data_IF_180344799021
#
_entry.id   IF_180344799021
#
_cell.length_a   1.000
_cell.length_b   1.000
_cell.length_c   1.000
_cell.angle_alpha   90.00
_cell.angle_beta   90.00
_cell.angle_gamma   90.00
#
_symmetry.space_group_name_H-M   'P 1'
#
loop_
_entity.id
_entity.type
_entity.pdbx_description
1 polymer ?
#
# COMPACT_ATOMS: atom_id res chain seq x y z
N UNK A 1 28.39 -59.65 27.90
CA UNK A 1 28.81 -60.78 27.02
C UNK A 1 28.51 -60.36 25.82
N UNK A 2 29.49 -59.98 25.03
CA UNK A 2 29.75 -59.71 23.43
C UNK A 2 29.20 -58.52 22.78
N UNK A 3 30.25 -57.42 22.26
CA UNK A 3 31.90 -57.93 21.62
C UNK A 3 31.89 -56.26 20.60
N UNK A 4 32.95 -55.60 21.22
CA UNK A 4 33.66 -55.11 20.27
C UNK A 4 33.34 -53.71 19.08
N UNK A 5 34.34 -52.41 19.43
CA UNK A 5 35.37 -51.62 19.59
C UNK A 5 35.70 -51.82 17.93
N UNK A 6 36.07 -51.30 16.64
CA UNK A 6 36.89 -51.13 16.40
C UNK A 6 37.29 -49.38 15.64
N UNK A 7 38.28 -48.48 15.83
CA UNK A 7 39.24 -47.58 15.82
C UNK A 7 39.58 -47.75 14.37
N UNK A 8 39.67 -47.34 13.42
CA UNK A 8 40.70 -47.49 12.29
C UNK A 8 41.92 -45.73 12.23
N UNK A 9 42.95 -45.64 12.44
CA UNK A 9 43.80 -44.25 12.60
C UNK A 9 44.45 -44.80 10.59
N UNK A 10 44.21 -43.28 10.06
CA UNK A 10 45.03 -43.00 8.73
C UNK A 10 45.91 -41.83 9.30
N UNK A 11 47.20 -42.29 9.30
CA UNK A 11 48.32 -41.48 9.28
C UNK A 11 49.31 -41.60 7.69
N UNK A 12 48.91 -40.74 7.29
CA UNK A 12 50.26 -40.59 6.16
C UNK A 12 50.83 -39.27 6.13
N UNK A 13 52.17 -39.83 6.20
CA UNK A 13 53.47 -39.09 6.08
C UNK A 13 53.55 -37.95 5.00
N UNK A 14 54.49 -36.95 5.12
CA UNK A 14 54.99 -35.91 4.54
C UNK A 14 56.16 -36.41 3.40
N UNK A 15 56.27 -35.90 2.33
CA UNK A 15 57.27 -35.49 1.36
C UNK A 15 57.49 -34.56 0.71
N UNK A 16 58.88 -33.24 0.73
CA UNK A 16 58.66 -32.22 -0.25
C UNK A 16 59.60 -32.63 -1.13
N UNK A 17 59.00 -32.33 -2.45
CA UNK A 17 60.08 -31.78 -3.30
C UNK A 17 59.47 -30.41 -4.31
N UNK A 18 59.58 -29.21 -4.30
CA UNK A 18 61.11 -28.72 -5.05
C UNK A 18 61.11 -28.23 -6.12
N UNK A 19 60.96 -27.26 -6.53
CA UNK A 19 61.38 -26.37 -8.00
C UNK A 19 60.42 -25.74 -8.75
N UNK A 20 60.20 -24.75 -9.08
CA UNK A 20 60.56 -23.33 -10.10
C UNK A 20 59.70 -23.91 -11.12
N UNK A 21 58.72 -23.19 -11.03
CA UNK A 21 58.44 -22.55 -13.05
C UNK A 21 58.33 -21.17 -12.82
N UNK A 22 58.76 -20.29 -13.67
CA UNK A 22 58.82 -18.61 -14.22
C UNK A 22 57.79 -18.87 -14.83
N UNK A 23 57.22 -17.90 -14.70
CA UNK A 23 56.68 -16.87 -15.55
C UNK A 23 55.63 -16.93 -17.04
N UNK A 24 54.39 -16.91 -16.51
CA UNK A 24 53.28 -16.11 -17.60
C UNK A 24 52.08 -16.27 -17.30
N UNK A 25 51.23 -15.90 -16.60
CA UNK A 25 49.96 -15.43 -16.35
C UNK A 25 49.59 -14.21 -15.47
N UNK A 26 49.41 -12.99 -16.35
CA UNK A 26 49.93 -12.00 -14.85
C UNK A 26 48.14 -11.31 -16.10
N UNK A 27 47.64 -11.24 -17.16
CA UNK A 27 46.90 -10.32 -17.59
C UNK A 27 45.64 -11.15 -17.72
N UNK A 28 45.20 -11.74 -17.27
CA UNK A 28 43.75 -12.54 -17.32
C UNK A 28 42.80 -12.67 -15.96
N UNK A 29 43.41 -12.04 -15.00
CA UNK A 29 42.52 -11.94 -13.56
C UNK A 29 42.15 -10.68 -13.39
N UNK A 30 42.11 -9.69 -14.17
CA UNK A 30 41.68 -8.52 -13.46
C UNK A 30 40.50 -7.91 -14.14
N UNK A 31 39.68 -8.89 -15.23
CA UNK A 31 38.84 -8.31 -16.25
C UNK A 31 37.45 -8.91 -15.95
N UNK A 32 37.57 -9.92 -14.75
CA UNK A 32 36.35 -10.49 -14.22
C UNK A 32 36.37 -10.47 -13.12
N UNK A 33 36.94 -8.87 -12.45
CA UNK A 33 36.34 -8.75 -11.19
C UNK A 33 35.33 -7.67 -10.92
N UNK A 34 34.92 -7.31 -12.20
CA UNK A 34 34.51 -5.63 -12.19
C UNK A 34 32.87 -5.84 -12.60
N UNK A 35 32.44 -6.85 -12.77
CA UNK A 35 31.01 -7.38 -13.19
C UNK A 35 29.78 -7.94 -12.57
N UNK A 36 30.54 -7.94 -10.93
CA UNK A 36 29.58 -8.65 -10.45
C UNK A 36 28.92 -7.81 -9.18
N UNK A 37 28.62 -6.45 -9.68
CA UNK A 37 28.12 -5.49 -8.63
C UNK A 37 26.80 -4.78 -8.78
N UNK A 38 26.17 -5.59 -9.54
CA UNK A 38 24.19 -5.54 -9.64
C UNK A 38 24.03 -6.61 -8.39
N UNK A 39 24.04 -6.11 -7.03
CA UNK A 39 23.07 -5.96 -6.30
C UNK A 39 21.08 -5.55 -7.03
N UNK A 40 21.10 -6.43 -7.63
CA UNK A 40 19.50 -6.03 -7.73
C UNK A 40 18.69 -5.50 -6.18
N UNK A 41 18.80 -5.12 -5.68
CA UNK A 41 17.59 -4.92 -4.49
C UNK A 41 16.49 -4.76 -5.43
N UNK A 42 16.11 -5.92 -5.05
CA UNK A 42 14.77 -6.40 -5.10
C UNK A 42 13.76 -5.10 -4.19
N UNK A 43 13.18 -4.01 -4.74
CA UNK A 43 12.38 -3.29 -4.18
C UNK A 43 11.45 -4.09 -4.49
N UNK A 44 10.56 -5.01 -3.00
CA UNK A 44 9.19 -4.75 -3.18
C UNK A 44 8.61 -3.77 -3.00
N UNK A 45 8.74 -3.27 -4.06
CA UNK A 45 7.62 -2.34 -4.15
C UNK A 45 6.17 -2.99 -4.39
N UNK A 46 5.18 -2.71 -2.75
CA UNK A 46 3.85 -3.69 -3.18
C UNK A 46 3.44 -2.97 -4.51
N UNK A 47 2.97 -4.16 -5.40
CA UNK A 47 2.51 -3.59 -6.93
C UNK A 47 1.25 -3.36 -6.63
N UNK A 48 0.73 -1.91 -6.30
CA UNK A 48 -1.30 -1.64 -6.13
C UNK A 48 -1.25 -1.87 -7.20
N UNK A 49 -2.65 -2.27 -7.45
CA UNK A 49 -2.72 -2.94 -9.25
C UNK A 49 -3.40 -1.51 -9.49
N UNK A 50 -3.20 -0.62 -10.49
CA UNK A 50 -3.41 0.55 -10.86
C UNK A 50 -4.02 0.30 -12.19
N UNK A 51 -4.94 0.95 -13.01
CA UNK A 51 -5.73 1.01 -13.99
C UNK A 51 -4.88 1.35 -15.52
N UNK A 52 -3.63 2.35 -15.40
CA UNK A 52 -3.09 2.32 -16.12
C UNK A 52 -1.04 2.37 -15.49
N UNK A 53 -0.55 1.58 -16.05
CA UNK A 53 1.21 1.77 -15.61
C UNK A 53 1.80 1.56 -17.14
N UNK A 54 2.98 2.55 -16.99
CA UNK A 54 3.85 2.81 -18.17
C UNK A 54 3.23 2.60 -19.42
N UNK A 55 1.79 3.61 -19.71
CA UNK A 55 1.39 3.46 -21.06
C UNK A 55 0.42 2.28 -20.88
N UNK A 56 0.27 1.12 -20.20
CA UNK A 56 -0.30 0.08 -19.96
C UNK A 56 -1.44 -0.50 -19.83
N UNK A 57 -2.93 -0.42 -20.17
CA UNK A 57 -4.07 -0.20 -19.16
C UNK A 57 -5.17 0.78 -19.93
N UNK A 58 -6.14 0.33 -19.63
CA UNK A 58 -7.44 1.46 -19.99
C UNK A 58 -8.74 1.41 -19.12
N UNK A 59 -9.72 2.61 -18.88
CA UNK A 59 -10.68 1.94 -18.06
C UNK A 59 -11.27 2.96 -18.31
N UNK A 60 -13.07 2.80 -18.74
CA UNK A 60 -14.02 3.26 -19.17
C UNK A 60 -15.00 3.73 -18.29
N UNK A 61 -15.87 4.20 -17.56
CA UNK A 61 -17.21 4.06 -16.99
C UNK A 61 -17.90 5.42 -17.15
N UNK A 62 -18.99 5.30 -17.51
CA UNK A 62 -20.14 6.41 -17.50
C UNK A 62 -21.10 6.40 -15.53
N UNK A 63 -21.18 7.63 -15.15
CA UNK A 63 -21.96 7.86 -13.89
C UNK A 63 -23.46 8.49 -14.34
N UNK A 64 -24.18 8.59 -14.04
CA UNK A 64 -25.71 8.35 -13.65
C UNK A 64 -25.95 10.10 -14.37
N UNK A 65 -25.26 10.33 -13.60
CA UNK A 65 -25.21 12.67 -14.36
C UNK A 65 -24.79 12.70 -15.71
N UNK A 66 -24.16 11.62 -16.10
CA UNK A 66 -23.48 11.76 -17.57
C UNK A 66 -22.41 11.99 -17.71
N UNK A 67 -21.82 12.37 -16.55
CA UNK A 67 -20.00 12.38 -16.66
C UNK A 67 -19.35 11.32 -16.53
N UNK A 68 -18.70 10.73 -18.02
CA UNK A 68 -17.80 9.42 -17.57
C UNK A 68 -16.21 10.20 -17.35
N UNK A 69 -15.62 8.86 -16.86
CA UNK A 69 -14.24 8.91 -16.65
C UNK A 69 -13.56 7.71 -17.71
N UNK A 70 -12.34 7.86 -18.01
CA UNK A 70 -11.62 7.56 -19.28
C UNK A 70 -10.35 7.31 -18.70
N UNK A 71 -9.37 6.47 -18.61
CA UNK A 71 -8.22 6.65 -18.49
C UNK A 71 -7.51 5.20 -19.53
N UNK A 72 -6.34 5.80 -19.95
CA UNK A 72 -5.86 4.90 -20.89
C UNK A 72 -4.53 5.38 -21.33
N UNK A 73 -3.20 4.91 -22.05
CA UNK A 73 -2.30 5.00 -22.68
C UNK A 73 -2.49 6.82 -23.22
N UNK A 74 -1.60 7.20 -23.06
CA UNK A 74 -1.47 8.65 -23.49
C UNK A 74 -0.78 8.45 -25.24
N UNK A 75 -1.59 8.64 -26.41
CA UNK A 75 -1.07 8.42 -27.52
C UNK A 75 -0.21 9.81 -28.21
N UNK A 76 0.93 9.82 -29.04
CA UNK A 76 1.49 10.48 -29.67
C UNK A 76 1.07 9.95 -30.88
N UNK A 77 0.17 11.16 -32.27
CA UNK A 77 -0.10 10.52 -33.08
C UNK A 77 -0.50 9.17 -32.99
N UNK A 78 -0.08 8.33 -33.67
CA UNK A 78 -0.51 6.79 -33.76
C UNK A 78 0.12 5.76 -32.83
N UNK A 79 1.02 6.45 -32.12
CA UNK A 79 1.68 5.56 -31.75
C UNK A 79 1.40 5.65 -29.26
N UNK A 80 1.42 4.65 -28.98
CA UNK A 80 1.17 4.61 -27.18
C UNK A 80 2.18 4.88 -27.05
N UNK A 81 2.53 6.27 -25.94
CA UNK A 81 3.77 6.33 -25.35
C UNK A 81 3.67 5.46 -23.80
N UNK A 82 4.58 6.02 -23.17
CA UNK A 82 5.12 5.14 -22.06
C UNK A 82 4.39 5.81 -20.86
N UNK A 83 3.23 6.27 -21.37
CA UNK A 83 2.69 7.28 -20.13
C UNK A 83 1.06 7.32 -19.93
N UNK A 84 0.65 7.47 -19.13
CA UNK A 84 -1.01 7.23 -18.83
C UNK A 84 -1.65 8.67 -19.22
N UNK A 85 -2.65 9.02 -19.27
CA UNK A 85 -3.67 10.23 -19.05
C UNK A 85 -5.39 9.68 -18.42
N UNK A 86 -5.47 10.96 -18.19
CA UNK A 86 -6.83 10.14 -17.49
C UNK A 86 -7.93 11.97 -17.58
N UNK A 87 -8.98 11.41 -18.24
CA UNK A 87 -10.25 12.54 -18.78
C UNK A 87 -11.74 12.18 -17.72
N UNK A 88 -12.04 13.56 -17.57
CA UNK A 88 -13.59 13.56 -17.47
C UNK A 88 -14.26 13.95 -18.40
N UNK A 89 -15.41 13.56 -19.20
CA UNK A 89 -16.42 13.83 -20.27
C UNK A 89 -17.56 14.10 -19.79
N UNK A 90 -18.39 14.92 -20.26
CA UNK A 90 -19.82 15.43 -19.89
C UNK A 90 -19.91 15.98 -21.02
N UNK A 91 -21.39 15.58 -21.75
CA UNK A 91 -21.68 15.93 -23.56
C UNK A 91 -20.74 16.24 -24.11
N UNK A 92 -20.63 17.02 -24.75
CA UNK A 92 -19.87 17.68 -25.89
C UNK A 92 -18.03 17.79 -25.13
N UNK A 93 -17.60 17.69 -24.01
CA UNK A 93 -16.81 18.64 -23.16
C UNK A 93 -16.30 17.40 -22.55
N UNK A 94 -14.64 17.92 -22.18
CA UNK A 94 -13.55 17.13 -21.45
C UNK A 94 -12.69 17.84 -20.75
N UNK A 95 -12.64 17.56 -19.65
CA UNK A 95 -12.06 18.13 -18.42
C UNK A 95 -10.53 16.87 -18.31
N UNK A 96 -8.96 17.24 -18.73
CA UNK A 96 -8.37 16.47 -18.71
C UNK A 96 -7.50 16.74 -16.96
N UNK A 97 -8.04 15.05 -15.95
CA UNK A 97 -7.35 15.25 -14.90
C UNK A 97 -6.06 15.25 -14.45
N UNK A 98 -5.30 14.18 -15.72
CA UNK A 98 -3.88 14.25 -15.67
C UNK A 98 -3.09 13.61 -17.12
N UNK A 99 -2.04 13.70 -17.37
CA UNK A 99 -1.07 13.29 -18.74
C UNK A 99 -0.19 13.07 -18.48
N UNK A 100 0.36 12.40 -19.50
CA UNK A 100 1.96 12.43 -19.42
C UNK A 100 2.52 11.44 -17.96
N UNK A 101 1.71 10.94 -17.46
CA UNK A 101 1.87 10.71 -15.92
C UNK A 101 2.58 9.23 -15.98
N UNK A 102 3.24 8.41 -15.17
CA UNK A 102 3.97 7.14 -15.12
C UNK A 102 2.86 6.23 -15.11
N UNK A 103 2.17 6.65 -13.55
CA UNK A 103 0.95 5.70 -13.45
C UNK A 103 -0.06 6.38 -13.14
N UNK A 104 -1.60 5.94 -13.46
CA UNK A 104 -2.90 6.13 -12.80
C UNK A 104 -4.10 5.50 -12.63
N UNK A 105 -4.71 5.99 -11.63
CA UNK A 105 -5.94 4.93 -11.29
C UNK A 105 -6.95 5.87 -10.51
N UNK A 106 -7.99 5.30 -11.10
CA UNK A 106 -9.24 5.56 -10.31
C UNK A 106 -9.97 4.88 -9.11
N UNK A 107 -9.68 5.46 -7.93
CA UNK A 107 -9.74 4.73 -6.40
C UNK A 107 -11.48 4.33 -6.09
N UNK A 108 -11.93 6.30 -6.45
CA UNK A 108 -13.28 5.90 -6.33
C UNK A 108 -14.05 6.81 -7.34
N UNK A 109 -15.03 6.00 -8.03
CA UNK A 109 -15.98 6.62 -8.55
C UNK A 109 -17.63 6.63 -8.95
N UNK A 110 -18.09 8.09 -8.25
CA UNK A 110 -19.70 7.92 -7.41
C UNK A 110 -19.67 7.45 -5.95
N UNK A 111 -18.54 7.84 -5.66
CA UNK A 111 -19.17 8.34 -4.39
C UNK A 111 -19.07 9.60 -3.37
N UNK A 112 -19.76 9.46 -2.73
CA UNK A 112 -19.56 10.50 -1.60
C UNK A 112 -19.01 10.24 -0.32
N UNK A 113 -17.87 11.45 -0.51
CA UNK A 113 -16.66 11.39 0.52
C UNK A 113 -17.07 12.19 1.97
N UNK A 114 -18.33 12.77 1.92
CA UNK A 114 -19.21 13.42 3.07
C UNK A 114 -18.80 14.93 2.34
N UNK A 115 -18.45 15.22 0.83
CA UNK A 115 -18.67 16.76 0.57
C UNK A 115 -19.80 17.06 0.38
N UNK A 116 -21.13 15.48 0.36
CA UNK A 116 -22.86 16.16 -0.10
C UNK A 116 -22.90 15.77 -1.55
N UNK A 117 -21.90 15.50 -2.50
CA UNK A 117 -22.20 14.91 -3.92
C UNK A 117 -21.35 14.20 -4.47
N UNK A 118 -21.80 13.35 -5.38
CA UNK A 118 -20.86 12.14 -5.94
C UNK A 118 -19.78 12.46 -6.36
N UNK A 119 -18.12 12.41 -6.06
CA UNK A 119 -16.88 12.50 -6.45
C UNK A 119 -15.97 10.85 -7.24
N UNK A 120 -15.53 11.40 -7.99
CA UNK A 120 -14.53 10.28 -8.38
C UNK A 120 -13.04 10.76 -7.55
N UNK A 121 -12.04 9.79 -6.77
CA UNK A 121 -10.80 10.11 -6.31
C UNK A 121 -9.80 9.27 -7.43
N UNK A 122 -9.26 10.13 -7.45
CA UNK A 122 -7.56 9.67 -8.95
C UNK A 122 -6.31 9.77 -8.24
N UNK A 123 -5.47 9.09 -8.30
CA UNK A 123 -4.05 8.38 -7.86
C UNK A 123 -3.30 9.00 -8.76
N UNK A 124 -2.63 9.58 -8.89
CA UNK A 124 -1.58 10.16 -10.10
C UNK A 124 -0.33 10.28 -9.72
N UNK A 125 0.81 9.20 -9.87
CA UNK A 125 2.18 9.07 -9.76
C UNK A 125 2.41 9.70 -11.46
N UNK A 126 3.22 10.99 -10.68
CA UNK A 126 3.92 11.82 -12.63
C UNK A 126 4.80 11.18 -12.69
N UNK A 127 5.81 10.51 -12.44
CA UNK A 127 7.25 9.49 -12.50
C UNK A 127 7.23 8.57 -11.52
N UNK A 128 8.07 7.41 -12.20
CA UNK A 128 8.37 6.33 -11.12
C UNK A 128 9.40 6.50 -10.05
N UNK A 129 10.42 7.93 -10.05
CA UNK A 129 11.36 8.26 -9.52
C UNK A 129 10.41 9.19 -8.54
N UNK A 130 9.31 9.61 -8.35
CA UNK A 130 8.61 10.23 -7.63
C UNK A 130 8.51 9.22 -6.37
N UNK A 131 8.93 10.08 -5.36
CA UNK A 131 8.16 9.12 -3.78
C UNK A 131 6.84 8.50 -3.68
N UNK A 132 5.96 9.73 -4.23
CA UNK A 132 4.46 9.77 -3.74
C UNK A 132 3.34 10.24 -4.47
N UNK A 133 2.56 9.65 -5.09
CA UNK A 133 1.53 9.82 -5.63
C UNK A 133 0.53 10.84 -5.17
N UNK A 134 -0.27 11.94 -6.21
CA UNK A 134 -1.13 12.52 -5.77
C UNK A 134 -2.59 12.27 -6.12
N UNK A 135 -3.39 12.27 -4.87
CA UNK A 135 -4.49 12.15 -4.96
C UNK A 135 -5.81 13.23 -4.99
N UNK A 136 -5.95 13.38 -6.35
CA UNK A 136 -7.02 14.63 -6.88
C UNK A 136 -8.47 13.88 -7.09
N UNK A 137 -9.49 14.12 -6.08
CA UNK A 137 -10.98 14.45 -5.82
C UNK A 137 -11.31 15.59 -6.89
N UNK A 138 -12.71 14.93 -7.53
CA UNK A 138 -13.30 15.80 -8.68
C UNK A 138 -14.88 15.62 -8.53
N UNK A 139 -15.47 16.72 -8.28
CA UNK A 139 -17.25 15.83 -8.64
C UNK A 139 -17.31 15.50 -9.82
N UNK A 140 -18.51 15.06 -9.68
CA UNK A 140 -19.20 14.05 -11.19
C UNK A 140 -20.43 15.20 -11.17
N UNK A 141 -20.39 16.36 -11.08
CA UNK A 141 -21.36 17.51 -11.12
C UNK A 141 -21.43 17.79 -12.51
N UNK A 142 -21.99 18.62 -13.01
CA UNK A 142 -21.76 19.42 -14.80
C UNK A 142 -21.74 20.73 -14.72
N UNK A 143 -20.55 20.97 -14.58
CA UNK A 143 -19.10 20.55 -15.03
C UNK A 143 -18.72 19.74 -13.62
N UNK A 144 -17.69 19.00 -14.42
CA UNK A 144 -17.06 18.34 -12.94
C UNK A 144 -15.54 19.26 -12.86
N UNK A 145 -15.07 19.35 -11.10
CA UNK A 145 -14.57 20.63 -10.84
C UNK A 145 -13.83 19.85 -9.98
N UNK A 146 -12.62 19.64 -9.94
CA UNK A 146 -11.46 19.53 -8.63
C UNK A 146 -11.98 20.59 -7.53
N UNK A 147 -12.04 19.17 -6.49
CA UNK A 147 -12.55 19.71 -4.85
C UNK A 147 -11.20 19.77 -3.98
N UNK A 148 -10.20 18.77 -4.37
CA UNK A 148 -9.22 18.63 -3.01
C UNK A 148 -8.30 17.95 -3.64
N UNK A 149 -6.88 18.52 -3.66
CA UNK A 149 -5.20 17.52 -4.02
C UNK A 149 -4.75 16.99 -3.01
N UNK A 150 -4.35 16.05 -2.70
CA UNK A 150 -3.55 15.66 -1.28
C UNK A 150 -2.50 15.12 -1.72
N UNK A 151 -1.04 15.32 -1.04
CA UNK A 151 0.37 14.24 -1.70
C UNK A 151 0.89 14.03 -0.62
N UNK A 152 1.51 13.02 -1.03
CA UNK A 152 2.54 12.84 -0.06
C UNK A 152 2.50 11.00 0.66
N UNK A 153 1.18 10.49 0.26
CA UNK A 153 1.67 9.08 0.82
C UNK A 153 1.66 8.11 -1.03
N UNK A 154 2.29 7.16 -0.19
CA UNK A 154 2.51 6.16 -1.22
C UNK A 154 1.51 5.61 -2.44
N UNK A 155 -0.01 5.25 -1.30
CA UNK A 155 -0.83 4.62 -2.13
C UNK A 155 -2.48 5.75 -1.45
N UNK A 156 -3.32 5.53 -1.95
CA UNK A 156 -4.51 6.09 -1.26
C UNK A 156 -5.86 5.24 -1.35
N UNK A 157 -6.25 5.27 -0.73
CA UNK A 157 -7.51 3.96 -0.69
C UNK A 157 -9.01 4.84 0.17
N UNK A 158 -10.40 5.42 -0.53
CA UNK A 158 -10.98 5.11 0.00
C UNK A 158 -12.20 4.54 0.43
N UNK A 159 -12.36 4.19 1.34
CA UNK A 159 -12.91 2.98 2.09
C UNK A 159 -14.09 3.58 3.21
N UNK A 160 -15.21 2.50 3.03
CA UNK A 160 -16.06 2.70 4.68
C UNK A 160 -16.15 1.74 5.64
N UNK A 161 -14.57 1.81 6.20
CA UNK A 161 -13.90 0.58 6.87
C UNK A 161 -15.08 -0.14 7.59
N UNK A 162 -15.88 0.58 8.50
CA UNK A 162 -16.67 0.15 9.54
C UNK A 162 -18.30 -0.20 8.95
N UNK A 163 -18.29 -0.07 7.73
CA UNK A 163 -19.43 -0.13 7.20
C UNK A 163 -21.00 0.56 7.78
N UNK A 164 -20.76 2.07 7.85
CA UNK A 164 -21.53 2.82 8.97
C UNK A 164 -21.97 3.88 7.47
N UNK A 165 -21.40 3.49 6.30
CA UNK A 165 -21.99 4.94 5.02
C UNK A 165 -21.27 5.63 5.67
N UNK A 166 -19.75 5.88 6.34
CA UNK A 166 -18.77 7.39 6.47
C UNK A 166 -17.41 6.51 5.51
N UNK A 167 -17.30 7.76 4.31
CA UNK A 167 -15.75 6.95 3.83
C UNK A 167 -14.29 7.90 4.11
N UNK A 168 -13.78 6.91 4.92
CA UNK A 168 -12.61 7.38 5.15
C UNK A 168 -11.27 7.20 3.83
N UNK A 169 -10.41 7.91 3.40
CA UNK A 169 -9.36 8.18 2.60
C UNK A 169 -7.93 7.63 3.71
N UNK A 170 -7.86 6.32 3.60
CA UNK A 170 -6.82 5.70 4.10
C UNK A 170 -5.44 6.16 3.00
N UNK A 171 -4.35 6.29 3.57
CA UNK A 171 -2.95 6.60 3.51
C UNK A 171 -1.17 6.72 4.17
N UNK A 172 -0.66 6.27 3.43
CA UNK A 172 0.72 7.03 4.56
C UNK A 172 0.90 8.22 4.51
N UNK A 173 2.21 8.53 5.15
CA UNK A 173 2.76 9.86 5.36
C UNK A 173 4.11 9.73 4.76
N UNK A 174 4.45 8.54 3.54
CA UNK A 174 5.47 8.83 2.97
C UNK A 174 6.29 9.87 2.72
N UNK A 175 5.78 10.45 2.10
CA UNK A 175 6.50 12.45 1.76
C UNK A 175 6.95 12.84 3.27
N UNK A 176 6.11 12.66 4.79
CA UNK A 176 7.02 13.02 5.63
C UNK A 176 8.33 12.44 6.36
N UNK A 177 8.76 11.37 5.45
CA UNK A 177 9.64 10.30 6.39
C UNK A 177 10.68 9.86 5.09
N UNK A 178 10.44 9.97 3.53
CA UNK A 178 11.16 9.94 2.82
C UNK A 178 12.94 10.57 3.02
N UNK A 179 13.53 9.92 3.17
CA UNK A 179 14.99 10.49 3.61
C UNK A 179 15.34 10.59 5.10
N UNK A 180 14.21 10.38 5.82
CA UNK A 180 13.95 11.11 7.12
C UNK A 180 15.23 10.38 8.05
N UNK A 181 16.36 11.08 8.77
CA UNK A 181 17.45 10.31 9.35
C UNK A 181 17.79 9.29 8.73
N UNK A 182 18.23 9.90 7.59
CA UNK A 182 19.07 9.37 6.23
C UNK A 182 18.52 7.81 6.14
N UNK A 183 17.07 6.81 6.23
CA UNK A 183 16.72 6.03 6.14
C UNK A 183 16.14 6.00 4.66
N UNK A 184 15.92 5.18 3.44
CA UNK A 184 15.04 5.84 2.39
C UNK A 184 13.59 4.97 2.56
N UNK A 185 12.68 4.94 1.95
CA UNK A 185 11.55 4.50 2.09
C UNK A 185 11.28 2.53 2.37
N UNK A 186 12.33 1.88 1.66
CA UNK A 186 12.60 0.62 1.54
C UNK A 186 12.59 0.32 2.69
N UNK A 187 13.67 1.15 3.50
CA UNK A 187 14.23 0.69 4.85
C UNK A 187 13.10 0.98 6.12
N UNK A 188 11.91 1.35 5.71
CA UNK A 188 10.77 1.50 6.58
C UNK A 188 9.93 0.34 5.85
N UNK A 189 9.70 -1.08 6.65
CA UNK A 189 8.70 -1.80 6.60
C UNK A 189 7.01 -1.09 6.21
N UNK A 190 6.72 -0.26 6.96
CA UNK A 190 5.66 1.01 6.45
C UNK A 190 5.67 2.40 6.54
N UNK A 191 5.15 3.40 6.11
CA UNK A 191 5.13 4.78 6.36
C UNK A 191 4.19 4.91 7.21
N UNK A 192 4.23 6.12 7.52
CA UNK A 192 3.03 6.27 8.97
C UNK A 192 2.09 6.58 8.25
N UNK A 193 1.08 5.45 8.95
CA UNK A 193 -0.41 5.23 8.21
C UNK A 193 -1.37 6.82 8.95
N UNK A 194 -2.32 7.44 7.75
CA UNK A 194 -3.20 8.33 8.12
C UNK A 194 -4.63 7.74 7.68
N UNK A 195 -5.26 8.92 8.54
CA UNK A 195 -6.78 7.88 7.98
C UNK A 195 -7.25 9.23 7.88
N UNK A 196 -8.04 10.21 7.13
CA UNK A 196 -8.52 11.81 6.40
C UNK A 196 -10.11 11.04 6.47
N UNK A 197 -11.10 11.78 6.74
CA UNK A 197 -12.03 12.07 5.98
C UNK A 197 -12.65 13.25 6.08
N UNK A 198 -13.91 13.52 4.58
CA UNK A 198 -14.45 15.04 5.00
C UNK A 198 -15.35 15.03 5.58
N UNK A 199 -15.83 15.91 6.59
CA UNK A 199 -16.74 16.44 7.64
C UNK A 199 -17.07 17.74 7.03
N UNK A 200 -18.48 17.90 6.20
CA UNK A 200 -18.62 19.29 5.91
C UNK A 200 -17.79 19.95 5.09
N UNK A 201 -17.39 19.24 4.21
CA UNK A 201 -16.13 20.35 3.72
C UNK A 201 -15.05 20.22 3.98
N UNK A 202 -14.62 20.07 5.23
CA UNK A 202 -13.69 20.17 5.84
C UNK A 202 -12.77 18.76 5.70
N UNK A 203 -11.70 18.48 5.62
CA UNK A 203 -10.89 16.98 5.56
C UNK A 203 -10.25 17.19 6.54
N UNK A 204 -10.37 16.21 7.67
CA UNK A 204 -10.08 16.05 9.09
C UNK A 204 -9.13 14.72 8.93
N UNK A 205 -8.03 14.76 9.65
CA UNK A 205 -7.57 13.77 10.49
C UNK A 205 -7.92 12.91 11.38
N UNK A 206 -8.72 11.69 10.92
CA UNK A 206 -9.27 11.19 12.00
C UNK A 206 -8.94 9.49 12.48
N UNK A 207 -7.53 9.70 12.28
CA UNK A 207 -6.71 8.67 13.02
C UNK A 207 -7.08 8.02 13.87
N UNK A 208 -7.06 9.21 14.95
CA UNK A 208 -7.20 8.76 16.51
C UNK A 208 -8.61 7.83 16.77
N UNK A 209 -9.48 8.04 15.49
CA UNK A 209 -11.15 7.02 15.59
C UNK A 209 -10.54 5.71 15.37
N UNK A 210 -9.25 5.27 14.65
CA UNK A 210 -8.33 3.76 14.66
C UNK A 210 -7.87 3.35 14.99
N UNK A 211 -7.39 3.76 16.44
CA UNK A 211 -6.35 3.08 17.46
C UNK A 211 -6.43 1.70 17.57
N UNK A 212 -7.24 0.86 17.41
CA UNK A 212 -7.09 -0.94 17.11
C UNK A 212 -6.72 -1.48 16.42
N UNK A 213 -6.13 -0.37 14.91
CA UNK A 213 -5.62 -0.65 13.58
C UNK A 213 -4.09 -0.97 13.85
N UNK A 214 -3.70 0.46 14.73
CA UNK A 214 -2.40 1.18 14.91
C UNK A 214 -1.66 0.28 16.17
N UNK A 215 -2.58 -0.14 17.00
CA UNK A 215 -2.24 -1.11 17.87
C UNK A 215 -2.11 -2.64 17.72
N UNK A 216 -2.77 -3.41 16.38
CA UNK A 216 -1.79 -4.08 16.04
C UNK A 216 -0.45 -4.68 15.02
N UNK A 217 -0.61 -2.95 14.67
CA UNK A 217 0.78 -2.68 13.74
C UNK A 217 2.04 -2.24 14.56
N UNK A 218 1.70 -1.57 16.02
CA UNK A 218 2.74 -1.50 17.16
C UNK A 218 3.00 -2.95 17.80
N UNK A 219 2.10 -3.69 17.51
CA UNK A 219 2.59 -4.94 18.39
C UNK A 219 3.40 -5.89 17.53
N UNK A 220 2.98 -6.18 15.91
CA UNK A 220 3.72 -6.66 15.18
C UNK A 220 5.29 -5.99 15.23
N UNK A 221 5.80 -4.82 15.27
CA UNK A 221 6.87 -3.90 15.19
C UNK A 221 7.24 -4.30 16.11
N UNK A 222 6.74 -4.63 17.60
CA UNK A 222 7.39 -5.22 18.71
C UNK A 222 7.80 -6.68 18.85
N UNK A 223 7.44 -7.18 17.98
CA UNK A 223 7.46 -8.80 17.88
C UNK A 223 8.76 -8.83 17.04
N UNK A 224 8.97 -7.83 15.93
CA UNK A 224 10.44 -8.11 14.95
C UNK A 224 11.50 -7.24 15.82
N UNK A 225 11.48 -6.29 16.83
CA UNK A 225 12.24 -6.06 17.93
C UNK A 225 13.06 -7.01 18.79
N UNK A 226 14.72 -7.06 18.70
CA UNK A 226 15.40 -8.00 19.35
C UNK A 226 15.33 -7.26 20.76
N UNK A 227 15.55 -7.53 21.73
CA UNK A 227 16.11 -7.17 22.66
C UNK A 227 17.59 -6.60 23.10
N UNK A 228 18.21 -7.52 22.12
CA UNK A 228 19.98 -7.68 22.26
C UNK A 228 20.17 -6.49 21.60
N UNK A 229 19.44 -5.98 20.27
CA UNK A 229 19.78 -5.20 19.26
C UNK A 229 19.25 -3.86 19.24
N UNK A 230 18.22 -3.83 20.36
CA UNK A 230 17.41 -3.04 21.11
C UNK A 230 18.78 -2.35 21.49
N UNK A 231 19.10 -2.83 22.83
CA UNK A 231 19.76 -2.46 23.94
C UNK A 231 21.57 -1.77 23.08
N UNK A 232 21.74 -2.53 22.03
CA UNK A 232 22.85 -2.47 21.06
C UNK A 232 22.76 -0.91 20.76
N UNK A 233 21.54 -0.59 19.71
CA UNK A 233 20.65 0.39 19.42
C UNK A 233 21.03 1.70 20.41
N UNK A 234 20.54 1.40 21.46
CA UNK A 234 20.17 2.38 22.85
C UNK A 234 22.08 3.24 23.30
N UNK A 235 23.26 1.91 23.27
CA UNK A 235 24.38 2.28 23.14
C UNK A 235 24.94 2.94 21.75
N UNK A 236 24.10 3.18 21.03
CA UNK A 236 25.24 4.35 19.64
C UNK A 236 24.65 5.67 20.28
N UNK A 237 24.91 6.17 19.07
CA UNK A 237 24.46 7.76 19.06
C UNK A 237 23.56 8.24 18.31
N UNK A 238 22.23 7.12 17.78
CA UNK A 238 21.31 7.19 17.26
C UNK A 238 21.46 7.59 15.75
N UNK A 239 21.84 8.21 15.34
CA UNK A 239 22.39 8.77 14.19
C UNK A 239 23.10 7.87 12.97
N UNK A 240 23.86 7.06 13.78
CA UNK A 240 24.43 6.07 13.29
C UNK A 240 25.81 6.77 12.80
N UNK A 241 26.57 7.53 12.92
CA UNK A 241 27.65 8.33 12.20
C UNK A 241 28.56 7.11 11.88
N UNK A 242 29.31 7.30 10.90
CA UNK A 242 30.34 6.94 10.23
C UNK A 242 31.64 6.96 10.66
N UNK A 243 31.37 7.99 11.99
CA UNK A 243 32.88 8.12 12.36
C UNK A 243 33.42 7.02 13.41
N UNK A 244 32.28 6.24 13.80
CA UNK A 244 33.29 4.95 14.63
C UNK A 244 33.17 4.18 13.42
N UNK A 245 34.35 3.09 14.00
CA UNK A 245 34.28 2.06 12.80
C UNK A 245 33.68 0.79 13.30
N UNK A 246 32.24 0.70 12.78
CA UNK A 246 31.53 -0.39 13.34
C UNK A 246 31.81 -0.73 12.23
N UNK A 247 31.38 -2.80 12.06
CA UNK A 247 31.33 -3.26 10.99
C UNK A 247 29.90 -2.86 10.45
N UNK A 248 30.05 -3.00 8.67
CA UNK A 248 28.87 -3.28 8.27
C UNK A 248 27.33 -3.76 8.53
N UNK A 249 27.72 -5.22 9.13
CA UNK A 249 26.48 -5.59 9.21
C UNK A 249 26.25 -5.01 10.59
N UNK A 250 26.52 -4.77 11.51
CA UNK A 250 26.20 -3.93 13.12
C UNK A 250 25.53 -2.77 12.44
N UNK A 251 25.88 -1.93 11.33
CA UNK A 251 25.30 -0.66 11.14
C UNK A 251 23.84 -1.09 10.35
N UNK A 252 23.87 -2.45 9.49
CA UNK A 252 22.83 -2.75 9.05
C UNK A 252 21.77 -3.24 10.08
N UNK A 253 22.13 -3.65 11.04
CA UNK A 253 21.16 -3.77 11.86
C UNK A 253 20.76 -3.16 13.11
N UNK A 254 21.85 -2.43 13.43
CA UNK A 254 21.28 -0.81 14.17
C UNK A 254 20.13 -0.02 13.03
N UNK A 255 20.06 0.16 11.79
CA UNK A 255 19.59 0.91 10.89
C UNK A 255 18.01 0.15 10.67
N UNK A 256 18.08 -1.10 10.97
CA UNK A 256 16.77 -2.16 11.22
C UNK A 256 15.96 -1.12 12.12
N UNK A 257 16.58 -1.54 13.62
CA UNK A 257 16.35 -1.42 14.87
C UNK A 257 15.69 0.32 14.93
N UNK A 258 16.65 1.24 14.33
CA UNK A 258 16.31 2.34 14.26
C UNK A 258 14.86 2.77 13.61
N UNK A 259 14.63 2.23 12.34
CA UNK A 259 13.27 2.48 11.58
C UNK A 259 12.31 1.32 12.07
N UNK A 260 12.07 0.58 13.05
CA UNK A 260 11.03 -0.11 13.83
C UNK A 260 11.63 1.03 15.01
N UNK A 261 12.07 1.18 15.74
CA UNK A 261 11.70 2.39 16.48
C UNK A 261 10.45 3.73 16.22
N UNK A 262 11.34 3.66 15.21
CA UNK A 262 10.16 5.04 14.62
C UNK A 262 9.57 5.00 14.10
N UNK A 263 8.96 3.68 13.56
CA UNK A 263 7.71 3.20 12.81
C UNK A 263 6.75 3.62 13.98
N UNK A 264 7.31 3.15 15.47
CA UNK A 264 6.30 2.74 16.24
C UNK A 264 5.90 4.05 17.10
N UNK A 265 7.08 4.59 17.23
CA UNK A 265 6.78 6.60 17.39
C UNK A 265 5.55 6.95 16.84
N UNK A 266 5.78 6.98 15.38
CA UNK A 266 5.10 7.25 14.34
C UNK A 266 3.64 6.83 14.67
N UNK A 267 3.33 5.57 14.56
CA UNK A 267 1.77 4.92 14.66
C UNK A 267 1.18 5.09 16.21
N UNK A 268 2.03 5.80 17.66
CA UNK A 268 1.36 6.32 18.45
C UNK A 268 1.35 7.70 18.31
N UNK A 269 2.00 8.64 17.86
CA UNK A 269 1.54 9.70 17.32
C UNK A 269 0.54 10.53 16.49
N UNK A 270 0.76 9.37 15.41
CA UNK A 270 -0.79 9.78 14.09
C UNK A 270 -1.98 8.77 14.79
N UNK A 271 -2.25 7.89 15.82
CA UNK A 271 -3.12 7.47 16.51
C UNK A 271 -3.62 8.67 17.81
N UNK A 272 -2.74 9.50 17.87
CA UNK A 272 -3.03 10.78 18.20
C UNK A 272 -2.49 10.58 20.15
N UNK A 273 -1.99 9.66 20.28
CA UNK A 273 -1.11 9.58 21.77
C UNK A 273 -0.14 9.63 21.69
N UNK A 274 0.04 11.17 21.74
CA UNK A 274 1.40 11.85 21.98
C UNK A 274 2.06 11.35 22.94
N UNK A 275 1.55 11.40 24.04
CA UNK A 275 2.32 11.05 25.24
C UNK A 275 3.04 9.41 25.31
N UNK A 276 2.41 8.55 24.79
CA UNK A 276 3.03 7.32 24.68
C UNK A 276 4.08 7.29 23.35
N UNK A 277 3.62 8.27 22.02
CA UNK A 277 5.04 8.53 20.89
C UNK A 277 6.51 8.71 22.16
N UNK A 278 6.37 9.69 22.83
CA UNK A 278 7.19 10.39 23.44
C UNK A 278 7.74 9.34 24.42
N UNK A 279 6.91 8.86 25.97
CA UNK A 279 7.36 7.73 26.30
C UNK A 279 8.06 6.93 25.58
N UNK A 280 7.96 6.22 24.26
CA UNK A 280 8.27 5.27 23.61
C UNK A 280 9.52 5.43 23.16
N UNK A 281 9.81 6.46 22.45
CA UNK A 281 11.13 7.34 22.26
C UNK A 281 11.73 7.31 23.00
N UNK A 282 12.09 7.64 24.30
CA UNK A 282 12.19 8.22 25.54
C UNK A 282 13.02 6.40 25.78
N UNK A 283 12.14 5.70 25.77
CA UNK A 283 12.59 4.25 26.34
C UNK A 283 13.21 3.21 25.35
N UNK A 284 13.09 3.41 23.78
CA UNK A 284 13.99 3.04 22.76
C UNK A 284 15.08 3.71 21.99
N UNK A 285 15.25 4.87 22.30
CA UNK A 285 16.28 5.66 21.86
C UNK A 285 17.32 5.69 22.55
N UNK A 286 18.40 6.20 21.84
CA UNK A 286 20.06 6.85 22.80
C UNK A 286 19.21 8.07 23.30
N UNK A 287 19.75 8.06 24.89
CA UNK A 287 19.29 9.05 25.64
C UNK A 287 20.03 10.68 25.21
N UNK A 288 21.30 10.57 24.70
CA UNK A 288 22.23 11.74 24.59
C UNK A 288 21.84 12.27 22.97
N UNK A 289 20.51 11.41 21.93
CA UNK A 289 19.93 11.97 21.41
C UNK A 289 18.41 12.67 21.21
N UNK A 290 17.69 12.08 22.36
CA UNK A 290 16.33 11.91 22.53
C UNK A 290 15.59 13.67 21.81
N UNK A 291 16.21 14.99 22.27
CA UNK A 291 15.42 15.79 22.08
C UNK A 291 15.70 16.51 20.43
N UNK A 292 16.99 15.80 19.90
CA UNK A 292 17.22 16.21 18.67
C UNK A 292 16.20 15.19 17.73
N UNK A 293 15.79 14.11 17.98
CA UNK A 293 15.04 12.93 17.19
C UNK A 293 13.62 13.84 17.66
N UNK A 294 13.51 13.94 18.62
CA UNK A 294 11.94 14.61 19.40
C UNK A 294 11.31 15.75 17.98
N UNK A 295 12.30 17.01 18.14
CA UNK A 295 12.24 17.76 17.03
C UNK A 295 12.23 17.60 15.64
N UNK A 296 13.11 16.68 15.24
CA UNK A 296 12.99 16.31 13.64
C UNK A 296 11.93 15.83 13.54
N UNK A 297 11.16 14.95 14.58
CA UNK A 297 10.02 14.08 13.81
C UNK A 297 8.67 14.84 13.96
N UNK A 298 8.33 16.05 14.87
CA UNK A 298 7.79 16.96 15.06
C UNK A 298 7.60 17.53 13.46
N UNK A 299 9.26 18.02 13.02
CA UNK A 299 9.43 19.10 11.81
C UNK A 299 9.03 18.28 10.92
N UNK A 300 9.44 17.24 10.65
CA UNK A 300 8.91 15.84 9.31
C UNK A 300 7.47 15.84 9.66
N UNK A 301 6.32 16.16 10.44
CA UNK A 301 5.55 14.98 10.52
C UNK A 301 4.64 16.55 9.70
N UNK A 302 5.24 17.93 10.49
CA UNK A 302 4.13 19.13 10.10
C UNK A 302 4.70 19.94 8.46
N UNK A 303 5.74 18.61 8.05
CA UNK A 303 5.67 19.33 6.38
C UNK A 303 4.91 17.82 5.50
N UNK A 304 4.50 17.08 6.10
CA UNK A 304 3.90 15.70 5.32
C UNK A 304 2.10 16.29 5.12
N UNK A 305 1.41 15.06 5.03
CA UNK A 305 -0.09 15.62 4.82
C UNK A 305 -0.67 16.28 6.09
N UNK A 306 -0.34 16.04 7.15
CA UNK A 306 -0.73 16.83 8.63
C UNK A 306 -1.06 18.48 7.58
N UNK A 307 0.11 19.12 7.22
CA UNK A 307 0.00 20.41 6.31
C UNK A 307 -1.75 20.43 5.61
N UNK A 308 -1.82 19.41 5.36
CA UNK A 308 -2.80 19.36 4.10
C UNK A 308 -4.22 19.37 4.74
N UNK A 309 -4.45 19.11 5.97
CA UNK A 309 -5.56 18.70 6.42
C UNK A 309 -6.05 20.19 7.21
N UNK A 310 -7.22 20.53 7.69
CA UNK A 310 -8.09 21.29 8.61
C UNK A 310 -8.43 21.08 9.26
N UNK A 311 -8.00 20.16 10.29
CA UNK A 311 -7.12 19.64 11.51
C UNK A 311 -8.01 18.09 11.83
N UNK A 312 -7.73 18.01 13.06
CA UNK A 312 -7.81 16.47 13.66
C UNK A 312 -9.46 16.64 14.30
N UNK A 313 -9.84 15.59 13.89
CA UNK A 313 -11.34 15.04 14.47
C UNK A 313 -11.05 15.15 15.90
N UNK A 314 -12.10 15.61 16.82
CA UNK A 314 -12.20 14.86 18.07
C UNK A 314 -13.20 13.79 18.39
N UNK A 315 -12.34 12.56 18.69
CA UNK A 315 -13.09 11.18 18.36
C UNK A 315 -14.66 11.04 19.15
N UNK A 316 -15.19 10.86 18.03
CA UNK A 316 -16.77 10.94 18.43
C UNK A 316 -17.11 10.02 19.06
N UNK A 317 -18.42 9.90 19.89
CA UNK A 317 -18.48 9.09 20.50
C UNK A 317 -19.14 7.32 20.53
N UNK A 318 -18.99 6.20 20.48
CA UNK A 318 -18.67 5.10 20.13
C UNK A 318 -20.33 4.70 19.83
N UNK A 319 -21.53 5.40 19.21
CA UNK A 319 -22.73 5.29 18.50
C UNK A 319 -22.96 4.91 17.25
N UNK A 320 -22.58 4.28 16.65
CA UNK A 320 -22.15 3.66 15.25
C UNK A 320 -23.03 2.75 14.77
N UNK A 321 -24.25 3.23 13.90
CA UNK A 321 -25.53 2.50 13.62
C UNK A 321 -24.50 1.97 11.89
N UNK A 322 -24.24 0.45 12.14
CA UNK A 322 -24.52 0.17 11.05
C UNK A 322 -25.25 0.29 9.73
N UNK A 323 -24.51 0.42 8.71
CA UNK A 323 -25.11 0.38 7.52
C UNK A 323 -26.16 -0.45 7.13
N UNK A 324 -26.96 -0.42 6.25
CA UNK A 324 -27.96 -1.48 5.73
C UNK A 324 -26.82 -2.15 4.44
N UNK A 325 -26.59 -3.47 4.51
CA UNK A 325 -26.21 -4.16 3.54
C UNK A 325 -27.06 -4.80 2.36
N UNK A 326 -26.92 -4.10 1.70
CA UNK A 326 -28.00 -4.69 0.53
C UNK A 326 -27.51 -5.60 -0.24
N UNK A 327 -28.29 -7.12 -0.33
CA UNK A 327 -28.26 -8.40 -1.41
C UNK A 327 -28.52 -7.80 -2.51
N UNK A 328 -27.58 -7.68 -3.78
CA UNK A 328 -27.64 -7.48 -5.04
C UNK A 328 -27.92 -9.00 -5.71
N UNK A 329 -28.22 -10.20 -5.14
CA UNK A 329 -28.51 -11.34 -5.59
C UNK A 329 -29.92 -11.89 -5.67
N UNK A 330 -30.71 -10.92 -4.83
CA UNK A 330 -32.14 -11.72 -5.10
C UNK A 330 -32.88 -11.00 -6.29
N UNK A 331 -33.18 -12.17 -7.09
CA UNK A 331 -34.38 -11.76 -8.25
C UNK A 331 -35.64 -10.77 -7.67
N UNK A 332 -35.57 -9.56 -7.93
CA UNK A 332 -36.91 -8.98 -8.00
C UNK A 332 -38.28 -9.55 -8.42
N UNK A 333 -38.65 -10.22 -7.67
CA UNK A 333 -40.27 -11.25 -8.09
C UNK A 333 -41.05 -10.06 -8.51
N UNK A 334 -40.88 -8.74 -8.36
CA UNK A 334 -42.02 -7.35 -8.62
C UNK A 334 -41.32 -6.23 -9.50
N UNK A 335 -40.14 -6.89 -10.42
CA UNK A 335 -40.13 -5.88 -11.54
C UNK A 335 -39.40 -4.65 -11.57
N UNK A 336 -38.81 -4.36 -10.45
CA UNK A 336 -37.99 -3.33 -10.18
C UNK A 336 -36.74 -3.32 -9.24
N UNK A 337 -35.66 -3.60 -9.78
CA UNK A 337 -34.51 -3.36 -8.70
C UNK A 337 -34.28 -2.00 -7.90
N UNK A 338 -34.36 -2.12 -6.51
CA UNK A 338 -34.50 -1.15 -5.65
C UNK A 338 -33.46 -0.93 -5.64
N UNK A 339 -31.90 -1.29 -6.00
CA UNK A 339 -30.85 -1.58 -5.93
C UNK A 339 -30.06 -1.59 -7.18
N UNK A 340 -29.31 -0.38 -7.39
CA UNK A 340 -28.23 -0.77 -9.06
C UNK A 340 -26.88 -1.73 -8.17
N UNK A 341 -27.10 -2.87 -9.12
CA UNK A 341 -25.47 -3.34 -8.34
C UNK A 341 -24.29 -2.58 -8.99
N UNK A 342 -23.32 -2.73 -8.16
CA UNK A 342 -22.01 -2.60 -8.08
C UNK A 342 -20.92 -3.01 -9.36
N UNK A 343 -20.18 -2.42 -10.04
CA UNK A 343 -19.97 -2.01 -11.42
C UNK A 343 -18.37 -2.22 -11.26
N UNK A 344 -17.68 -3.37 -11.70
CA UNK A 344 -16.54 -3.72 -11.90
C UNK A 344 -15.61 -2.26 -12.10
N UNK A 345 -14.66 -1.53 -11.59
CA UNK A 345 -13.65 -0.63 -12.05
C UNK A 345 -12.02 -1.95 -11.99
N UNK A 346 -11.82 -2.83 -11.17
CA UNK A 346 -10.71 -3.33 -11.61
C UNK A 346 -10.41 -4.53 -11.00
N UNK A 347 -10.73 -6.02 -11.48
CA UNK A 347 -10.34 -7.04 -11.26
C UNK A 347 -9.60 -7.81 -11.60
N UNK A 348 -8.04 -7.31 -10.63
CA UNK A 348 -6.77 -8.37 -10.93
C UNK A 348 -6.95 -9.27 -10.83
N UNK A 349 -6.59 -10.47 -11.13
CA UNK A 349 -6.23 -11.90 -10.89
C UNK A 349 -4.87 -11.88 -10.44
N UNK A 350 -4.49 -12.63 -9.24
CA UNK A 350 -2.94 -13.15 -8.64
C UNK A 350 -2.02 -13.79 -9.93
N UNK A 351 -0.90 -13.08 -10.31
CA UNK A 351 -0.09 -14.21 -11.38
C UNK A 351 0.44 -15.33 -10.77
N UNK A 352 -0.21 -16.27 -11.13
CA UNK A 352 0.09 -17.73 -11.01
C UNK A 352 1.52 -18.31 -11.52
N UNK A 353 2.75 -17.84 -10.79
CA UNK A 353 3.86 -18.18 -11.48
C UNK A 353 4.43 -19.73 -10.27
N UNK A 354 4.51 -20.12 -11.43
CA UNK A 354 4.75 -22.00 -11.11
C UNK A 354 3.84 -22.96 -11.11
N UNK A 355 2.17 -22.71 -11.09
CA UNK A 355 1.67 -23.72 -11.10
C UNK A 355 1.10 -24.28 -12.59
N UNK A 356 0.90 -25.86 -12.49
CA UNK A 356 1.21 -26.52 -13.72
C UNK A 356 -0.19 -25.82 -14.51
N UNK A 357 0.16 -25.80 -15.56
CA UNK A 357 -1.61 -25.47 -16.72
C UNK A 357 -2.79 -26.59 -16.44
N UNK A 358 -2.40 -27.72 -15.95
CA UNK A 358 -3.31 -28.79 -15.62
C UNK A 358 -3.99 -28.99 -14.34
N UNK A 359 -3.70 -28.15 -13.50
CA UNK A 359 -4.44 -27.96 -12.49
C UNK A 359 -5.28 -26.48 -12.08
N UNK A 360 -5.22 -25.61 -13.18
CA UNK A 360 -6.41 -24.67 -13.36
C UNK A 360 -7.38 -25.05 -14.99
N UNK A 361 -7.72 -25.79 -15.05
CA UNK A 361 -8.25 -26.08 -16.59
C UNK A 361 -10.11 -26.13 -16.14
N UNK A 362 -10.17 -26.12 -14.70
CA UNK A 362 -11.90 -26.33 -14.28
C UNK A 362 -12.45 -25.92 -13.20
N UNK A 363 -11.76 -24.80 -12.66
CA UNK A 363 -12.37 -24.25 -11.47
C UNK A 363 -12.97 -23.03 -11.81
N UNK A 364 -14.25 -22.62 -12.28
CA UNK A 364 -15.08 -21.08 -12.53
C UNK A 364 -15.54 -21.50 -10.81
N UNK A 365 -14.71 -20.46 -9.94
CA UNK A 365 -15.23 -19.98 -8.28
C UNK A 365 -16.30 -19.22 -8.33
N UNK A 366 -17.29 -19.57 -7.75
CA UNK A 366 -18.51 -18.55 -7.08
C UNK A 366 -17.92 -17.87 -6.06
N UNK A 367 -17.39 -16.59 -5.95
CA UNK A 367 -17.17 -15.86 -5.08
C UNK A 367 -18.32 -14.77 -4.25
N UNK A 368 -18.22 -14.62 -2.96
CA UNK A 368 -19.55 -13.98 -2.40
C UNK A 368 -18.41 -12.70 -1.85
N UNK A 369 -18.93 -11.50 -2.33
CA UNK A 369 -18.33 -10.59 -2.11
C UNK A 369 -18.91 -9.32 -1.22
N UNK A 370 -18.26 -8.92 -0.30
CA UNK A 370 -18.99 -8.00 0.56
C UNK A 370 -18.29 -6.45 0.09
N UNK A 371 -19.23 -5.27 -0.36
CA UNK A 371 -18.54 -4.35 -1.30
C UNK A 371 -18.93 -3.28 -0.01
N UNK A 372 -18.43 -2.46 0.43
CA UNK A 372 -18.56 -1.31 0.92
C UNK A 372 -19.59 -0.35 0.22
N UNK A 373 -19.89 1.06 0.76
CA UNK A 373 -19.99 2.11 0.07
C UNK A 373 -19.16 2.74 -0.54
N UNK A 374 -18.12 2.79 -0.71
CA UNK A 374 -16.79 3.15 -1.54
C UNK A 374 -16.54 2.40 -2.38
N UNK A 375 -17.20 1.37 -3.08
CA UNK A 375 -17.12 0.60 -3.98
C UNK A 375 -15.29 -0.99 -3.54
N UNK A 376 -15.14 -0.96 -2.24
CA UNK A 376 -14.02 -1.26 -1.80
C UNK A 376 -14.59 -3.11 -1.66
N UNK A 377 -13.78 -4.00 -1.64
CA UNK A 377 -14.29 -5.64 -1.23
C UNK A 377 -13.18 -5.33 0.48
N UNK A 378 -14.67 -5.47 1.07
CA UNK A 378 -14.00 -5.50 2.75
C UNK A 378 -14.17 -7.27 3.28
N UNK A 379 -14.64 -7.94 2.16
CA UNK A 379 -15.02 -9.61 2.54
C UNK A 379 -15.12 -10.28 1.54
N UNK A 380 -14.35 -11.51 1.00
CA UNK A 380 -14.50 -11.93 0.16
C UNK A 380 -14.67 -13.83 0.20
N UNK A 381 -15.64 -14.74 0.29
CA UNK A 381 -15.62 -16.00 0.48
C UNK A 381 -15.78 -16.79 -0.60
N UNK A 382 -15.74 -18.10 -0.85
CA UNK A 382 -16.44 -19.15 -1.52
C UNK A 382 -17.82 -19.27 -1.30
N UNK A 383 -18.75 -18.96 -2.48
CA UNK A 383 -20.67 -19.09 -2.50
C UNK A 383 -20.54 -20.62 -3.26
N UNK A 384 -21.43 -21.21 -2.55
CA UNK A 384 -21.82 -22.75 -3.08
C UNK A 384 -21.57 -24.01 -2.54
N UNK A 385 -21.38 -24.99 -3.29
CA UNK A 385 -21.01 -25.95 -2.68
C UNK A 385 -19.32 -26.49 -2.87
N UNK A 386 -18.63 -25.68 -3.82
CA UNK A 386 -17.37 -25.27 -3.76
C UNK A 386 -16.91 -24.91 -2.67
N UNK A 387 -16.20 -25.32 -1.58
CA UNK A 387 -15.20 -25.11 -0.71
C UNK A 387 -13.64 -24.65 -0.71
N UNK A 388 -12.90 -25.24 -1.79
CA UNK A 388 -11.77 -25.02 -2.21
C UNK A 388 -11.30 -23.80 -3.36
N UNK A 389 -10.59 -23.03 -2.72
CA UNK A 389 -10.63 -21.90 -2.88
C UNK A 389 -9.17 -21.16 -2.62
N UNK A 390 -8.51 -21.18 -3.75
CA UNK A 390 -6.97 -20.39 -3.69
C UNK A 390 -6.82 -19.52 -3.29
N UNK A 391 -6.23 -19.26 -1.99
CA UNK A 391 -6.05 -18.48 -1.16
C UNK A 391 -5.93 -16.97 -1.58
N UNK A 392 -4.64 -17.28 -2.25
CA UNK A 392 -4.79 -16.31 -3.65
C UNK A 392 -5.40 -15.66 -4.44
N UNK A 393 -6.66 -16.12 -4.42
CA UNK A 393 -7.72 -15.30 -5.16
C UNK A 393 -8.84 -14.93 -4.18
N UNK A 394 -8.49 -15.29 -3.06
CA UNK A 394 -9.53 -14.96 -2.08
C UNK A 394 -8.79 -13.27 -1.93
N UNK A 395 -7.50 -13.52 -1.63
CA UNK A 395 -6.69 -11.92 -1.38
C UNK A 395 -6.60 -11.30 -2.35
N UNK A 396 -6.88 -11.33 -3.38
CA UNK A 396 -6.68 -10.59 -5.02
C UNK A 396 -8.10 -10.27 -5.24
N UNK A 397 -9.23 -11.17 -4.52
CA UNK A 397 -10.18 -10.55 -4.47
C UNK A 397 -10.97 -9.23 -3.24
N UNK A 398 -9.72 -9.13 -2.26
CA UNK A 398 -9.94 -7.59 -1.42
C UNK A 398 -9.19 -7.01 -1.63
N UNK A 399 -8.43 -6.79 -2.87
CA UNK A 399 -7.87 -5.88 -3.69
C UNK A 399 -8.95 -5.61 -4.66
N UNK A 400 -9.57 -5.88 -5.11
CA UNK A 400 -10.55 -5.42 -6.41
C UNK A 400 -11.71 -4.03 -5.61
N UNK A 401 -11.90 -3.11 -7.31
CA UNK A 401 -12.43 -2.09 -6.83
C UNK A 401 -14.23 -1.97 -7.91
N UNK A 402 -14.77 -1.43 -7.35
CA UNK A 402 -15.94 -1.48 -8.49
C UNK A 402 -16.56 0.01 -7.57
N UNK A 403 -17.50 0.54 -8.77
CA UNK A 403 -18.21 1.66 -8.79
C UNK A 403 -19.45 0.78 -7.63
N UNK A 404 -19.80 1.63 -6.44
CA UNK A 404 -21.03 1.15 -5.65
C UNK A 404 -22.07 0.73 -5.69
N UNK A 405 -22.70 -0.29 -5.37
CA UNK A 405 -24.42 -0.67 -5.57
C UNK A 405 -24.96 0.64 -5.19
N UNK A 406 -26.38 1.41 -5.76
CA UNK A 406 -26.92 2.79 -5.64
C UNK A 406 -28.02 1.86 -5.23
N UNK A 407 -29.07 2.71 -3.96
CA UNK A 407 -29.86 3.07 -3.55
C UNK A 407 -30.79 4.48 -3.78
N UNK A 408 -31.71 4.88 -4.68
CA UNK A 408 -32.44 5.61 -4.51
C UNK A 408 -30.70 7.47 -4.55
N UNK A 409 -29.94 6.66 -5.91
CA UNK A 409 -28.75 7.71 -5.89
C UNK A 409 -27.75 7.84 -4.92
N UNK A 410 -27.78 7.02 -3.86
CA UNK A 410 -26.88 7.01 -3.20
C UNK A 410 -26.32 5.51 -2.87
N UNK A 411 -25.01 5.92 -3.20
CA UNK A 411 -24.01 5.04 -2.68
C UNK A 411 -24.21 3.88 -1.79
N UNK A 412 -24.34 2.64 -1.43
CA UNK A 412 -24.78 1.57 -0.52
C UNK A 412 -23.70 0.24 -0.64
N UNK A 413 -23.29 0.26 0.65
CA UNK A 413 -22.85 -1.30 1.19
C UNK A 413 -23.64 -2.27 0.23
N UNK A 414 -23.16 -3.14 -0.29
CA UNK A 414 -24.07 -4.35 -1.40
C UNK A 414 -22.85 -5.71 -0.41
N UNK A 415 -23.56 -6.74 -0.87
CA UNK A 415 -23.14 -7.93 -1.07
C UNK A 415 -23.94 -8.56 -2.85
N UNK A 416 -22.41 -9.08 -3.33
CA UNK A 416 -22.75 -9.76 -4.60
C UNK A 416 -22.01 -11.07 -4.93
N UNK A 417 -22.52 -11.48 -5.88
CA UNK A 417 -22.01 -13.28 -6.01
C UNK A 417 -21.33 -12.64 -7.47
N UNK A 418 -20.03 -13.47 -7.41
CA UNK A 418 -19.02 -13.40 -8.95
C UNK A 418 -18.61 -14.40 -9.20
N UNK A 419 -18.88 -15.04 -9.99
CA UNK A 419 -18.25 -16.20 -10.89
C UNK A 419 -16.49 -15.54 -12.13
N UNK A 420 -15.67 -16.21 -11.20
CA UNK A 420 -14.73 -15.75 -11.33
C UNK A 420 -13.12 -17.08 -11.70
N UNK A 421 -12.88 -16.99 -12.67
CA UNK A 421 -11.92 -18.06 -13.54
C UNK A 421 -10.32 -17.68 -13.02
N UNK A 422 -9.68 -18.77 -12.60
CA UNK A 422 -8.00 -18.36 -12.21
C UNK A 422 -7.35 -17.77 -13.69
N UNK A 423 -8.20 -18.52 -15.30
CA UNK A 423 -6.82 -18.29 -16.53
C UNK A 423 -7.65 -16.82 -17.05
N UNK A 424 -6.57 -16.16 -16.89
CA UNK A 424 -7.07 -14.50 -17.60
C UNK A 424 -7.92 -14.89 -19.17
#
# INVERSE_FOLDING_TARGET
MLDSNNRLIYKIRASSLGRQFRFRCVALVLVLCCFSWVTSVLCSAQDHDVLCSDGSGSFQAEFHTGVSVQVKATRTEELATRTCEAALRWDKQSLIVAANVSQLDVDTFGVDLGLGAPAAGFQVKKSSASCCMEYEIYSLEKPPRLLRTLTGGDFFSAADSDLDGRVEIWTDDAAAVDGFENLSLAELGSPPVVVLRFLRGHLLDVSSEFQTYFDREIEELRKELDSDSLRDFKASDGKLSPTTPISAERIHRLRVVKARVLEIVWAYLYSGREQRAWSSLTDMWPEADADRIHAAILNASGRGISAQVDGASKAPQRNRKRAQVFDAIGESSSGKLEVVPPEPILLRRPALAGTSSKDLQQSEVLLQLLIDSAGKVRWAEPAGKSKIVHPLLIHAATTWKFIPAFKTGRPVASRMRLAVSLTQ
#
